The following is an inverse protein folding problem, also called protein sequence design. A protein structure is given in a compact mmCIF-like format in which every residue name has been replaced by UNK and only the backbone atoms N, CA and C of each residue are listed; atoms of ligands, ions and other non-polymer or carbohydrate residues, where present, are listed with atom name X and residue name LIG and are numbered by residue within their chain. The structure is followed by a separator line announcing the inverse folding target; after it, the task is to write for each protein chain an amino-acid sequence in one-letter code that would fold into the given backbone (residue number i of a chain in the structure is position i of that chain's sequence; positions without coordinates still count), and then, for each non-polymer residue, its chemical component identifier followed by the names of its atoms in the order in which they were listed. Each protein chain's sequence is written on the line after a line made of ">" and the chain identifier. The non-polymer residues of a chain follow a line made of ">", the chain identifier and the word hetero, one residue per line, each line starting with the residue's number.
data_IF_230644051558
#
_entry.id   IF_230644051558
#
_cell.length_a   1.000
_cell.length_b   1.000
_cell.length_c   1.000
_cell.angle_alpha   90.00
_cell.angle_beta   90.00
_cell.angle_gamma   90.00
#
_symmetry.space_group_name_H-M   'P 1'
#
loop_
_entity.id
_entity.type
_entity.pdbx_description
1 polymer ?
#
# COMPACT_ATOMS: atom_id res chain seq x y z
N UNK A 1 -10.39 7.23 -14.62
CA UNK A 1 -9.02 7.48 -14.07
C UNK A 1 -8.58 7.81 -13.34
N UNK A 2 -9.41 8.27 -12.44
CA UNK A 2 -8.88 9.38 -10.94
C UNK A 2 -9.03 8.16 -10.12
N UNK A 3 -10.12 7.06 -10.22
CA UNK A 3 -9.32 6.03 -8.69
C UNK A 3 -8.11 5.27 -9.02
N UNK A 4 -7.94 5.02 -10.12
CA UNK A 4 -6.38 4.12 -10.56
C UNK A 4 -5.33 5.00 -10.23
N UNK A 5 -5.14 6.17 -10.84
CA UNK A 5 -4.11 7.26 -10.28
C UNK A 5 -3.99 7.02 -8.68
N UNK A 6 -4.92 7.62 -8.10
CA UNK A 6 -5.02 7.26 -6.66
C UNK A 6 -4.12 6.01 -5.71
N UNK A 7 -5.19 4.81 -6.15
CA UNK A 7 -4.63 3.77 -6.08
C UNK A 7 -3.33 3.82 -6.37
N UNK A 8 -2.33 4.27 -8.08
CA UNK A 8 -1.17 3.81 -7.98
C UNK A 8 -0.13 4.69 -7.20
N UNK A 9 -0.77 5.84 -7.24
CA UNK A 9 0.31 6.62 -6.51
C UNK A 9 -0.11 6.25 -4.81
N UNK A 10 -0.58 6.07 -4.41
CA UNK A 10 -0.85 5.04 -2.86
C UNK A 10 0.01 4.08 -2.96
N UNK A 11 0.04 3.19 -3.82
CA UNK A 11 0.87 2.13 -3.97
C UNK A 11 2.60 2.28 -4.06
N UNK A 12 2.58 2.79 -4.83
CA UNK A 12 4.07 3.73 -5.47
C UNK A 12 4.65 4.13 -4.51
N UNK A 13 3.84 5.33 -3.36
CA UNK A 13 4.25 5.56 -2.38
C UNK A 13 4.89 4.14 -1.10
N UNK A 14 4.12 3.55 -0.82
CA UNK A 14 4.29 2.68 0.11
C UNK A 14 5.41 1.57 -0.87
N UNK A 15 5.92 1.05 -1.79
CA UNK A 15 6.77 0.51 -1.87
C UNK A 15 8.06 1.21 -2.31
N UNK A 16 7.84 2.41 -2.25
CA UNK A 16 9.19 3.25 -2.66
C UNK A 16 9.82 4.09 -1.67
N UNK A 17 8.49 4.87 -0.75
CA UNK A 17 8.94 5.31 0.57
C UNK A 17 9.60 3.99 1.73
N UNK A 18 8.66 3.04 2.21
CA UNK A 18 9.14 2.24 2.70
C UNK A 18 10.53 1.23 3.01
N UNK A 19 10.82 0.87 1.91
CA UNK A 19 12.30 0.59 1.61
C UNK A 19 12.91 1.78 2.29
N UNK A 20 13.15 2.93 2.24
CA UNK A 20 13.70 3.93 2.23
C UNK A 20 13.77 4.17 3.92
N UNK A 21 12.45 4.44 4.47
CA UNK A 21 11.95 4.22 5.91
C UNK A 21 12.88 3.27 6.65
N UNK A 22 12.83 1.98 6.52
CA UNK A 22 13.47 0.63 6.70
C UNK A 22 15.01 0.79 6.84
N UNK A 23 15.74 1.30 5.52
CA UNK A 23 16.93 1.79 5.38
C UNK A 23 18.05 2.36 6.78
N UNK A 24 16.79 3.94 6.32
CA UNK A 24 17.70 4.86 7.38
C UNK A 24 17.50 4.28 8.68
N UNK A 25 16.31 3.21 9.36
CA UNK A 25 15.63 2.62 10.35
C UNK A 25 17.33 1.87 10.88
N UNK A 26 17.62 0.67 9.69
CA UNK A 26 18.77 -0.08 9.92
C UNK A 26 20.18 0.30 9.64
N UNK A 27 20.40 1.44 9.02
CA UNK A 27 21.76 2.35 9.31
C UNK A 27 22.10 2.69 10.63
N UNK A 28 20.69 3.13 11.43
CA UNK A 28 20.47 4.05 12.89
C UNK A 28 21.02 2.74 13.51
N UNK A 29 20.77 1.44 13.55
CA UNK A 29 20.38 0.43 14.91
C UNK A 29 21.32 -0.92 14.81
N UNK A 30 21.93 -0.96 12.98
CA UNK A 30 22.54 -2.51 13.22
C UNK A 30 23.25 -2.08 11.82
N UNK A 31 23.75 -1.17 11.31
CA UNK A 31 24.86 -0.92 10.19
C UNK A 31 24.58 -1.80 9.27
N UNK A 32 23.50 -1.25 8.74
CA UNK A 32 23.47 -1.84 7.31
C UNK A 32 24.88 -1.54 6.14
N UNK A 33 25.45 -2.00 5.79
CA UNK A 33 26.89 -1.56 4.87
C UNK A 33 26.33 -1.15 3.57
N UNK A 34 25.57 -1.48 3.10
CA UNK A 34 25.13 -1.80 1.46
C UNK A 34 23.46 -0.96 1.47
N UNK A 35 22.93 0.09 2.27
CA UNK A 35 22.25 0.43 2.09
C UNK A 35 21.37 0.61 0.97
N UNK A 36 22.51 1.03 -0.67
CA UNK A 36 22.03 1.12 -1.38
C UNK A 36 21.25 0.02 -2.40
N UNK A 37 21.94 -0.67 -2.41
CA UNK A 37 21.60 -2.08 -2.40
C UNK A 37 20.66 -3.16 -2.37
N UNK A 38 20.09 -3.02 -0.90
CA UNK A 38 19.30 -3.21 0.20
C UNK A 38 18.02 -2.26 0.01
N UNK A 39 18.18 -0.95 -0.58
CA UNK A 39 16.73 -0.15 -1.09
C UNK A 39 16.31 -0.75 -2.62
N UNK A 40 17.22 -0.83 -3.47
CA UNK A 40 16.79 -0.98 -4.70
C UNK A 40 15.93 -2.93 -4.77
N UNK A 41 16.53 -3.98 -4.03
CA UNK A 41 16.37 -5.02 -3.80
C UNK A 41 14.83 -5.07 -3.57
N UNK A 42 14.82 -4.39 -1.96
CA UNK A 42 13.48 -4.43 -1.64
C UNK A 42 12.37 -3.56 -2.44
N UNK A 43 12.37 -2.71 -3.37
CA UNK A 43 11.79 -2.06 -4.28
C UNK A 43 10.77 -3.24 -5.40
N UNK A 44 12.40 -4.04 -5.75
CA UNK A 44 11.90 -4.88 -7.03
C UNK A 44 11.17 -5.78 -6.28
N UNK A 45 11.34 -6.79 -5.12
CA UNK A 45 10.55 -7.54 -4.06
C UNK A 45 9.40 -7.07 -4.05
N UNK A 46 9.62 -5.80 -3.81
CA UNK A 46 7.91 -4.85 -3.23
C UNK A 46 7.33 -4.70 -4.19
N UNK A 47 7.64 -4.61 -5.41
CA UNK A 47 7.08 -4.29 -6.37
C UNK A 47 5.97 -5.89 -7.30
N UNK A 48 6.83 -7.09 -7.06
CA UNK A 48 6.47 -8.29 -7.45
C UNK A 48 5.64 -8.67 -6.19
N UNK A 49 6.12 -8.90 -5.46
CA UNK A 49 4.64 -9.19 -4.19
C UNK A 49 3.55 -8.83 -3.97
N UNK A 50 3.83 -7.45 -4.13
CA UNK A 50 2.86 -6.39 -3.94
C UNK A 50 1.62 -6.13 -5.13
N UNK A 51 2.49 -6.28 -6.02
CA UNK A 51 1.29 -5.86 -7.44
C UNK A 51 -0.02 -6.36 -7.58
N UNK A 52 -0.38 -8.13 -7.03
CA UNK A 52 -1.02 -8.01 -7.02
C UNK A 52 -2.02 -7.60 -6.01
N UNK A 53 -1.92 -7.30 -5.05
CA UNK A 53 -2.48 -6.77 -3.88
C UNK A 53 -2.94 -5.08 -4.09
N UNK A 54 -1.66 -5.00 -4.96
CA UNK A 54 -2.16 -3.38 -5.44
C UNK A 54 -3.37 -3.37 -6.19
N UNK A 55 -3.67 -4.62 -7.63
CA UNK A 55 -5.17 -4.76 -8.57
C UNK A 55 -6.48 -4.89 -7.45
N UNK A 56 -5.70 -5.39 -6.37
CA UNK A 56 -6.78 -5.46 -5.77
C UNK A 56 -7.51 -4.66 -4.90
N UNK A 57 -6.17 -3.52 -4.23
CA UNK A 57 -6.83 -2.19 -3.76
C UNK A 57 -6.98 -1.41 -4.77
N UNK A 58 -6.96 -1.22 -5.86
CA UNK A 58 -7.24 -0.41 -7.23
C UNK A 58 -8.96 -0.98 -7.25
N UNK A 59 -9.25 -2.16 -7.33
CA UNK A 59 -10.73 -2.96 -7.16
C UNK A 59 -11.92 -2.09 -6.17
N UNK A 60 -10.97 -2.09 -4.64
CA UNK A 60 -11.64 -1.70 -4.01
C UNK A 60 -11.58 -0.37 -3.65
N UNK A 61 -10.97 0.06 -3.88
CA UNK A 61 -10.94 2.05 -3.83
C UNK A 61 -11.94 2.08 -5.24
N UNK A 62 -12.60 1.40 -6.14
CA UNK A 62 -13.28 1.82 -6.96
C UNK A 62 -14.51 1.60 -6.86
N UNK A 63 -14.77 0.11 -5.40
CA UNK A 63 -15.96 -0.27 -5.09
C UNK A 63 -16.38 0.76 -3.23
N UNK A 64 -15.09 1.03 -2.68
CA UNK A 64 -15.67 1.82 -2.04
C UNK A 64 -15.79 3.36 -2.35
N UNK A 65 -15.82 3.78 -3.14
CA UNK A 65 -15.77 5.14 -4.07
C UNK A 65 -17.49 5.16 -4.50
N UNK A 66 -18.08 3.85 -5.19
CA UNK A 66 -19.32 4.30 -5.09
C UNK A 66 -20.70 3.97 -4.36
N UNK A 67 -19.69 4.15 -3.31
CA UNK A 67 -20.85 3.78 -1.85
C UNK A 67 -20.97 5.85 -1.34
N UNK A 68 -22.10 5.87 -1.25
CA UNK A 68 -22.36 7.10 -0.19
C UNK A 68 -22.19 6.76 1.02
N UNK A 69 -20.87 7.40 1.01
CA UNK A 69 -20.04 7.47 2.56
C UNK A 69 -19.39 8.12 2.47
N UNK A 70 -19.19 8.90 3.69
CA UNK A 70 -17.77 9.65 3.68
C UNK A 70 -17.00 9.49 4.31
N UNK A 71 -16.05 10.93 3.48
CA UNK A 71 -14.46 10.80 3.13
C UNK A 71 -13.80 9.97 3.80
N UNK A 72 -13.98 10.08 5.35
CA UNK A 72 -13.41 10.08 6.66
C UNK A 72 -13.51 8.49 6.54
N UNK A 73 -14.87 7.88 6.40
CA UNK A 73 -15.65 6.44 6.46
C UNK A 73 -14.60 5.86 5.19
N UNK A 74 -14.41 6.26 4.14
CA UNK A 74 -14.02 5.56 2.87
C UNK A 74 -12.58 5.68 2.95
N UNK A 75 -11.96 6.45 3.53
CA UNK A 75 -10.46 6.63 3.30
C UNK A 75 -10.14 5.52 5.08
N UNK A 76 -11.00 5.33 5.98
CA UNK A 76 -10.42 4.60 7.23
C UNK A 76 -10.84 3.17 6.19
N UNK A 77 -11.89 2.68 5.23
CA UNK A 77 -11.82 1.49 4.65
C UNK A 77 -10.78 1.29 4.31
N UNK A 78 -10.61 2.11 3.33
CA UNK A 78 -9.23 2.01 2.54
C UNK A 78 -8.38 1.40 3.16
N UNK A 79 -7.63 2.05 4.47
CA UNK A 79 -6.77 2.38 5.11
C UNK A 79 -6.98 0.77 6.14
N UNK A 80 -8.04 0.08 5.93
CA UNK A 80 -8.13 -1.11 6.69
C UNK A 80 -7.82 -2.54 5.53
N UNK A 81 -8.06 -2.20 4.49
CA UNK A 81 -7.85 -2.68 3.17
C UNK A 81 -6.88 -2.75 2.70
N UNK A 82 -5.88 -1.57 2.80
CA UNK A 82 -4.05 -1.80 2.18
C UNK A 82 -3.69 -2.21 3.66
N UNK A 83 -4.20 -2.31 4.67
CA UNK A 83 -3.10 -3.16 5.73
C UNK A 83 -3.23 -4.51 5.69
N UNK A 84 -4.51 -5.09 5.53
CA UNK A 84 -4.97 -6.63 5.21
C UNK A 84 -4.15 -7.09 3.99
N UNK A 85 -3.94 -6.04 2.92
CA UNK A 85 -3.35 -6.66 1.58
C UNK A 85 -1.51 -6.58 1.77
N UNK A 86 -0.73 -5.62 2.94
CA UNK A 86 0.24 -5.98 2.89
C UNK A 86 0.52 -6.88 4.11
N UNK A 87 -0.37 -7.13 5.28
CA UNK A 87 -0.26 -8.56 6.15
C UNK A 87 -0.02 -9.92 4.99
N UNK A 88 -1.06 -9.87 3.95
CA UNK A 88 -1.16 -11.00 3.05
C UNK A 88 0.01 -10.65 1.97
N UNK A 89 0.76 -10.37 1.78
CA UNK A 89 1.92 -9.41 0.74
C UNK A 89 2.54 -10.67 1.86
N UNK A 90 3.11 -10.37 2.89
CA UNK A 90 4.03 -10.67 3.73
C UNK A 90 3.90 -11.91 4.38
N UNK A 91 2.76 -12.08 4.57
CA UNK A 91 2.30 -13.65 4.66
C UNK A 91 2.34 -14.63 3.57
N UNK A 92 2.64 -14.15 2.21
CA UNK A 92 2.96 -15.16 1.25
C UNK A 92 4.44 -14.97 0.95
N UNK A 93 4.98 -14.14 0.90
CA UNK A 93 6.30 -13.93 0.92
C UNK A 93 7.19 -14.87 2.30
N UNK A 94 6.97 -14.93 3.26
CA UNK A 94 7.71 -15.45 4.60
C UNK A 94 6.78 -16.82 4.64
N UNK A 95 5.64 -17.29 4.30
CA UNK A 95 4.89 -18.58 4.17
C UNK A 95 5.02 -18.98 3.12
N UNK A 96 5.59 -18.58 2.20
CA UNK A 96 5.74 -19.18 0.96
C UNK A 96 7.19 -18.92 0.25
N UNK A 97 7.46 -20.16 -0.14
CA UNK A 97 8.25 -20.27 -1.52
C UNK A 97 9.61 -19.95 -1.18
N UNK A 98 10.15 -19.29 -0.73
CA UNK A 98 11.54 -18.52 -0.31
C UNK A 98 12.33 -18.60 0.86
N UNK A 99 11.91 -18.64 1.76
CA UNK A 99 12.41 -18.51 3.47
C UNK A 99 11.86 -19.39 4.22
N UNK A 100 11.87 -19.93 4.75
CA UNK A 100 11.31 -20.95 6.13
C UNK A 100 12.55 -19.82 7.19
N UNK A 101 11.51 -19.06 8.12
CA UNK A 101 11.48 -18.79 9.39
C UNK A 101 10.78 -17.06 9.50
N UNK A 102 10.85 -17.07 10.80
CA UNK A 102 9.76 -15.49 11.14
C UNK A 102 11.66 -14.89 11.40
N UNK A 103 11.29 -14.00 10.11
CA UNK A 103 12.75 -13.28 10.62
C UNK A 103 12.30 -12.07 11.66
N UNK A 104 13.31 -11.97 12.49
CA UNK A 104 13.58 -11.13 13.37
C UNK A 104 12.61 -9.47 13.51
N UNK A 105 12.62 -9.13 12.06
CA UNK A 105 12.53 -7.98 11.83
C UNK A 105 10.65 -7.86 10.77
N UNK A 106 10.48 -8.93 10.91
CA UNK A 106 8.88 -8.90 10.51
C UNK A 106 7.69 -7.77 10.44
N UNK A 107 8.02 -7.94 11.81
CA UNK A 107 7.38 -6.70 12.51
C UNK A 107 7.61 -5.31 12.15
N UNK A 108 8.70 -4.94 11.97
CA UNK A 108 9.08 -3.60 11.36
C UNK A 108 9.01 -3.19 9.95
N UNK A 109 8.93 -4.30 9.18
CA UNK A 109 8.35 -4.74 7.70
C UNK A 109 7.00 -4.01 7.77
N UNK A 110 6.43 -4.97 8.26
CA UNK A 110 5.00 -5.11 8.33
C UNK A 110 4.07 -3.26 9.28
N UNK A 111 4.96 -2.54 9.83
CA UNK A 111 4.40 -1.52 10.72
C UNK A 111 4.92 -0.58 9.49
N UNK A 112 6.06 -0.30 9.02
CA UNK A 112 6.50 0.79 8.21
C UNK A 112 5.18 0.79 6.78
N UNK A 113 5.40 -0.51 6.11
CA UNK A 113 4.77 -1.03 5.05
C UNK A 113 3.18 -0.68 5.19
N UNK A 114 2.71 -0.86 6.42
CA UNK A 114 1.32 -0.94 6.68
C UNK A 114 1.00 1.16 7.27
N UNK A 115 2.07 1.69 7.45
CA UNK A 115 2.45 2.97 7.98
C UNK A 115 1.93 3.88 6.76
N UNK A 116 3.04 3.34 5.98
CA UNK A 116 3.19 4.26 4.38
C UNK A 116 2.03 3.77 3.77
N UNK A 117 1.15 2.89 3.46
CA UNK A 117 -0.13 2.82 2.91
C UNK A 117 -0.74 3.88 3.70
N UNK A 118 -1.09 4.33 4.94
CA UNK A 118 -2.45 4.59 5.31
C UNK A 118 -1.76 5.81 5.21
N UNK A 119 -0.59 6.43 5.23
CA UNK A 119 -0.02 7.66 5.22
C UNK A 119 -0.58 7.99 3.92
N UNK A 120 -0.13 7.51 2.66
CA UNK A 120 -0.16 7.80 1.58
C UNK A 120 -2.44 7.46 1.47
N UNK A 121 -2.93 6.74 1.37
CA UNK A 121 -4.17 7.18 1.57
C UNK A 121 -5.07 8.40 1.98
N UNK A 122 -4.02 8.57 3.24
CA UNK A 122 -4.69 9.92 3.73
C UNK A 122 -4.16 11.15 3.24
N UNK A 123 -2.73 11.13 2.48
CA UNK A 123 -2.08 12.47 2.08
C UNK A 123 -3.04 12.93 0.84
N UNK A 124 -2.84 11.67 0.00
CA UNK A 124 -3.53 11.85 -1.57
C UNK A 124 -4.88 12.63 -1.51
N UNK A 125 -4.98 13.01 -2.46
CA UNK A 125 -6.95 14.05 -2.33
C UNK A 125 -7.32 12.84 -3.44
N UNK A 126 -9.08 12.81 -2.35
CA UNK A 126 -9.84 11.86 -3.31
C UNK A 126 -10.12 12.66 -3.77
N UNK A 127 -10.32 12.66 -5.06
CA UNK A 127 -11.51 13.14 -6.48
C UNK A 127 -12.73 12.57 -6.63
N UNK A 128 -13.97 13.09 -5.61
CA UNK A 128 -15.63 11.90 -6.01
C UNK A 128 -15.93 12.85 -7.11
N UNK A 129 -16.20 13.55 -8.10
CA UNK A 129 -16.79 14.59 -8.90
C UNK A 129 -16.74 13.77 -9.70
N UNK A 130 -16.35 12.46 -10.45
CA UNK A 130 -16.25 11.67 -11.59
C UNK A 130 -17.37 10.41 -10.93
N UNK A 131 -17.79 10.04 -9.73
CA UNK A 131 -19.03 9.18 -9.64
C UNK A 131 -19.63 9.49 -9.62
N UNK A 132 -20.35 10.97 -9.40
CA UNK A 132 -21.54 11.70 -9.53
C UNK A 132 -21.95 11.53 -10.94
N UNK A 133 -21.41 12.75 -11.96
CA UNK A 133 -21.79 12.42 -13.39
C UNK A 133 -22.43 11.23 -14.09
N UNK A 134 -22.27 9.91 -13.75
CA UNK A 134 -22.59 9.19 -14.30
C UNK A 134 -24.17 8.46 -13.55
N UNK A 135 -24.11 9.34 -12.14
CA UNK A 135 -25.73 8.41 -11.53
C UNK A 135 -26.77 9.22 -12.24
N UNK A 136 -26.23 11.04 -12.39
CA UNK A 136 -27.13 11.97 -12.77
C UNK A 136 -27.58 11.54 -14.51
N UNK A 137 -26.53 11.03 -14.96
CA UNK A 137 -27.03 10.86 -16.23
C UNK A 137 -27.80 9.93 -16.82
N UNK A 138 -28.12 8.37 -16.02
CA UNK A 138 -29.19 7.15 -15.74
C UNK A 138 -30.12 7.75 -14.75
N UNK A 139 -30.52 9.18 -14.24
CA UNK A 139 -31.26 8.76 -13.62
C UNK A 139 -32.28 10.37 -14.06
N UNK A 140 -32.49 10.24 -15.44
CA UNK A 140 -33.19 11.65 -16.60
C UNK A 140 -33.74 10.37 -17.21
#
# INVERSE_FOLDING_TARGET
>A
MKTFEYSLKTWQTSVLLSPVIITIYLCITQYEPEPLSFILTAIVIGIIYSFPGFMVFALACRWVMSRNRTLVQQKSLMSLIGIGLTLFAFYLYYTGIFIQGIMPDFILYITVYSSTIVSGIWLFKFDPAASLTAQDLCAG
#
